data_IF_458902545382
#
_entry.id   IF_458902545382
#
_cell.length_a   1.000
_cell.length_b   1.000
_cell.length_c   1.000
_cell.angle_alpha   90.00
_cell.angle_beta   90.00
_cell.angle_gamma   90.00
#
_symmetry.space_group_name_H-M   'P 1'
#
loop_
_entity.id
_entity.type
_entity.pdbx_description
1 polymer ?
#
# COMPACT_ATOMS: atom_id res chain seq x y z
N UNK A 1 -10.28 -15.28 -10.12
CA UNK A 1 -9.92 -16.71 -10.53
C UNK A 1 -8.94 -17.01 -9.06
N UNK A 2 -9.41 -18.26 -8.11
CA UNK A 2 -8.79 -19.08 -7.27
C UNK A 2 -8.42 -20.51 -8.11
N UNK A 3 -7.40 -20.07 -7.89
CA UNK A 3 -6.98 -21.66 -9.57
C UNK A 3 -5.63 -22.82 -8.30
N UNK A 4 -5.42 -22.54 -6.97
CA UNK A 4 -4.08 -22.70 -6.11
C UNK A 4 -4.65 -23.46 -4.70
N UNK A 5 -4.64 -24.60 -4.85
CA UNK A 5 -4.93 -25.24 -3.32
C UNK A 5 -4.01 -25.19 -1.97
N UNK A 6 -4.26 -25.19 -1.07
CA UNK A 6 -3.07 -24.72 -0.33
C UNK A 6 -1.41 -26.13 0.22
N UNK A 7 -0.60 -25.58 0.47
CA UNK A 7 0.51 -26.48 0.88
C UNK A 7 0.01 -27.76 1.75
N UNK A 8 0.06 -29.05 1.56
CA UNK A 8 -0.58 -30.25 2.68
C UNK A 8 -0.22 -30.38 3.38
N UNK A 9 -0.93 -30.50 4.57
CA UNK A 9 -0.54 -31.24 6.30
C UNK A 9 -0.82 -32.28 6.60
N UNK A 10 0.09 -32.99 7.14
CA UNK A 10 0.37 -34.35 7.25
C UNK A 10 -0.63 -34.62 8.53
N UNK A 11 -1.44 -35.58 8.88
CA UNK A 11 -1.58 -36.50 9.68
C UNK A 11 -0.99 -38.01 10.05
N UNK A 12 -1.39 -38.51 10.75
CA UNK A 12 -0.92 -39.92 11.21
C UNK A 12 -1.91 -40.47 11.48
N UNK A 13 -2.44 -41.53 11.03
CA UNK A 13 -3.56 -42.48 11.60
C UNK A 13 -3.03 -43.68 12.42
N UNK A 14 -2.74 -43.75 13.13
CA UNK A 14 -2.28 -45.62 13.76
C UNK A 14 -4.14 -46.49 14.54
N UNK A 15 -3.74 -47.71 13.91
CA UNK A 15 -5.14 -48.28 14.00
C UNK A 15 -4.16 -49.63 15.00
N UNK A 16 -5.15 -50.21 16.31
CA UNK A 16 -5.03 -51.46 16.90
C UNK A 16 -6.18 -52.10 16.94
N UNK A 17 -5.95 -53.35 17.52
CA UNK A 17 -7.40 -54.35 17.78
C UNK A 17 -8.47 -53.97 16.60
N UNK A 18 -8.17 -53.78 15.62
CA UNK A 18 -9.16 -52.81 14.90
C UNK A 18 -8.84 -54.59 13.28
N UNK A 19 -10.11 -55.17 12.78
CA UNK A 19 -9.98 -56.30 11.18
C UNK A 19 -10.22 -55.61 10.11
N UNK A 20 -11.25 -54.23 9.64
CA UNK A 20 -12.21 -53.38 9.20
C UNK A 20 -11.62 -52.46 8.52
N UNK A 21 -11.64 -51.63 7.07
CA UNK A 21 -11.52 -51.16 7.20
C UNK A 21 -11.40 -49.38 7.51
N UNK A 22 -10.54 -48.25 7.58
CA UNK A 22 -10.86 -47.17 8.04
C UNK A 22 -11.26 -46.27 7.39
N UNK A 23 -12.12 -45.53 6.86
CA UNK A 23 -12.95 -44.95 6.10
C UNK A 23 -12.89 -43.36 6.17
N UNK A 24 -11.73 -42.58 5.81
CA UNK A 24 -11.84 -41.56 6.55
C UNK A 24 -12.18 -40.30 5.11
N UNK A 25 -13.04 -39.50 5.52
CA UNK A 25 -13.63 -38.21 4.73
C UNK A 25 -13.32 -37.31 5.20
N UNK A 26 -13.48 -35.96 3.78
CA UNK A 26 -13.68 -34.59 4.38
C UNK A 26 -14.83 -33.61 3.82
N UNK A 27 -15.51 -33.23 4.29
CA UNK A 27 -16.13 -32.12 4.22
C UNK A 27 -15.58 -30.83 3.69
N UNK A 28 -16.71 -30.21 2.99
CA UNK A 28 -16.03 -28.72 2.40
C UNK A 28 -15.33 -28.57 1.22
N UNK A 29 -14.62 -27.72 0.99
CA UNK A 29 -13.27 -27.35 0.18
C UNK A 29 -11.53 -28.53 0.32
N UNK A 30 -11.84 -28.97 1.53
CA UNK A 30 -10.73 -29.96 1.76
C UNK A 30 -10.69 -31.39 1.15
N UNK A 31 -9.12 -31.77 0.88
CA UNK A 31 -9.13 -32.90 -0.13
C UNK A 31 -7.98 -33.94 1.07
N UNK A 32 -8.42 -34.71 0.37
CA UNK A 32 -7.41 -36.14 0.99
C UNK A 32 -6.73 -37.10 0.33
N UNK A 33 -5.12 -37.35 0.29
CA UNK A 33 -4.45 -37.95 -0.39
C UNK A 33 -3.27 -38.90 0.22
N UNK A 34 -3.06 -40.13 -0.03
CA UNK A 34 -2.16 -40.97 0.80
C UNK A 34 -0.70 -40.96 0.04
N UNK A 35 -0.83 -41.05 -0.93
CA UNK A 35 0.52 -40.51 -1.85
C UNK A 35 1.09 -38.82 -2.27
N UNK A 36 0.45 -37.98 -1.64
CA UNK A 36 0.46 -36.45 -1.63
C UNK A 36 0.48 -35.93 -3.26
N UNK A 37 0.02 -37.02 -3.99
CA UNK A 37 -0.41 -36.51 -5.76
C UNK A 37 -1.54 -36.60 -6.03
N UNK A 38 -2.39 -37.67 -5.84
CA UNK A 38 -3.95 -37.76 -5.96
C UNK A 38 -4.63 -37.50 -5.17
N UNK A 39 -5.58 -36.79 -5.13
CA UNK A 39 -6.47 -35.86 -4.41
C UNK A 39 -7.65 -36.23 -4.23
N UNK A 40 -8.74 -36.44 -2.92
CA UNK A 40 -10.16 -36.73 -3.70
C UNK A 40 -10.88 -36.50 -1.93
N UNK A 41 -12.16 -36.48 -2.18
CA UNK A 41 -13.11 -36.44 -0.94
C UNK A 41 -13.03 -37.25 0.33
N UNK A 42 -12.41 -38.60 -0.25
CA UNK A 42 -12.73 -39.91 0.57
C UNK A 42 -11.63 -41.32 0.31
N UNK A 43 -10.63 -41.23 1.45
CA UNK A 43 -10.16 -42.69 1.57
C UNK A 43 -10.72 -43.65 2.17
N UNK A 44 -10.33 -45.19 1.75
CA UNK A 44 -10.77 -46.18 2.49
C UNK A 44 -9.54 -47.15 2.57
N UNK A 45 -8.57 -46.99 3.87
CA UNK A 45 -7.33 -48.15 3.79
C UNK A 45 -8.29 -49.07 5.05
N UNK A 46 -6.29 -50.46 4.46
CA UNK A 46 -6.44 -51.35 5.79
C UNK A 46 -5.94 -50.57 6.85
N UNK A 47 -6.26 -51.23 8.21
CA UNK A 47 -5.86 -50.90 9.31
C UNK A 47 -4.08 -51.46 9.12
N UNK A 48 -3.23 -50.80 9.55
CA UNK A 48 -2.16 -50.56 10.04
C UNK A 48 -1.83 -49.78 11.14
N UNK A 49 -0.49 -50.21 11.55
CA UNK A 49 0.71 -49.49 13.09
C UNK A 49 -0.06 -48.06 12.94
N UNK A 50 0.57 -47.81 11.34
CA UNK A 50 0.36 -45.98 11.32
C UNK A 50 0.38 -45.92 9.89
N UNK A 51 0.04 -44.62 9.52
CA UNK A 51 -0.19 -44.37 8.13
C UNK A 51 -0.52 -43.35 7.76
N UNK A 52 0.11 -42.45 7.07
CA UNK A 52 0.65 -40.89 6.68
C UNK A 52 -0.50 -40.41 5.67
N UNK A 53 -1.59 -39.71 6.00
CA UNK A 53 -2.51 -38.70 5.18
C UNK A 53 -2.33 -37.56 4.94
N UNK A 54 -2.48 -37.16 3.78
CA UNK A 54 -1.91 -35.72 3.59
C UNK A 54 -3.69 -34.92 3.41
N UNK A 55 -3.54 -33.99 3.84
CA UNK A 55 -4.95 -32.96 3.56
C UNK A 55 -4.85 -31.25 3.24
N UNK A 56 -5.46 -30.89 2.08
CA UNK A 56 -5.13 -29.60 1.87
C UNK A 56 -6.09 -29.19 1.79
N UNK A 57 -6.48 -27.61 1.45
CA UNK A 57 -7.57 -26.76 0.81
C UNK A 57 -7.43 -26.72 0.00
N UNK A 58 -8.49 -26.56 -0.52
CA UNK A 58 -8.95 -26.37 -2.29
C UNK A 58 -10.09 -25.62 -2.54
N UNK A 59 -10.01 -24.46 -2.46
CA UNK A 59 -11.43 -23.62 -2.08
C UNK A 59 -11.59 -22.99 -3.51
N UNK A 60 -12.99 -23.07 -3.66
CA UNK A 60 -13.77 -22.35 -5.47
C UNK A 60 -13.97 -21.08 -4.96
N UNK A 61 -13.89 -20.48 -3.57
CA UNK A 61 -14.50 -19.37 -3.03
C UNK A 61 -13.73 -18.57 -2.15
N UNK A 62 -13.80 -17.42 -2.09
CA UNK A 62 -12.92 -16.60 -1.46
C UNK A 62 -13.27 -16.51 -0.15
N UNK A 63 -12.50 -16.40 1.33
CA UNK A 63 -13.21 -16.01 2.53
C UNK A 63 -12.35 -17.31 3.45
N UNK A 64 -13.12 -16.98 4.79
CA UNK A 64 -12.60 -18.06 5.61
C UNK A 64 -13.63 -19.63 5.34
N UNK A 65 -13.25 -20.84 5.33
CA UNK A 65 -13.19 -21.98 5.32
C UNK A 65 -13.49 -22.98 6.68
N UNK A 66 -14.49 -23.59 6.80
CA UNK A 66 -14.25 -24.43 7.98
C UNK A 66 -14.61 -25.75 7.25
N UNK A 67 -13.91 -26.61 7.75
CA UNK A 67 -14.61 -28.23 7.43
C UNK A 67 -14.19 -29.31 8.67
N UNK A 68 -14.78 -30.40 8.24
CA UNK A 68 -14.33 -31.24 9.45
C UNK A 68 -13.86 -32.77 8.57
N UNK A 69 -12.64 -33.17 9.19
CA UNK A 69 -11.93 -34.53 8.91
C UNK A 69 -12.43 -35.99 9.66
N UNK A 70 -13.06 -36.44 9.12
CA UNK A 70 -13.52 -37.79 10.06
C UNK A 70 -13.44 -38.81 9.54
N UNK A 71 -12.43 -39.60 10.55
CA UNK A 71 -12.09 -41.41 11.05
C UNK A 71 -13.09 -42.22 11.20
N UNK A 72 -13.59 -42.58 10.72
CA UNK A 72 -14.77 -43.79 10.68
C UNK A 72 -14.11 -44.95 10.90
N UNK A 73 -14.61 -46.00 11.71
CA UNK A 73 -14.41 -47.71 11.57
C UNK A 73 -15.90 -48.45 12.03
N UNK A 74 -16.37 -49.24 11.59
CA UNK A 74 -17.13 -50.16 11.69
C UNK A 74 -16.94 -50.88 13.48
N UNK A 75 -16.52 -50.55 14.35
CA UNK A 75 -15.80 -51.47 15.48
C UNK A 75 -15.27 -50.11 16.39
N UNK A 76 -15.35 -48.84 15.96
CA UNK A 76 -14.90 -47.81 16.82
C UNK A 76 -15.98 -46.21 16.92
N UNK A 77 -15.74 -45.49 17.35
CA UNK A 77 -16.46 -44.39 17.60
C UNK A 77 -15.38 -43.90 16.78
N UNK A 78 -16.23 -42.34 15.67
CA UNK A 78 -15.72 -41.82 14.73
C UNK A 78 -14.76 -40.91 15.49
N UNK A 79 -13.81 -40.45 15.01
CA UNK A 79 -12.60 -38.97 15.01
C UNK A 79 -12.90 -38.23 14.39
N UNK A 80 -13.63 -37.18 14.77
CA UNK A 80 -13.35 -35.89 14.81
C UNK A 80 -12.17 -34.43 14.37
N UNK A 81 -11.94 -34.38 13.53
CA UNK A 81 -10.85 -33.13 13.53
C UNK A 81 -11.52 -31.83 12.51
N UNK A 82 -11.52 -30.94 13.12
CA UNK A 82 -11.56 -29.60 12.37
C UNK A 82 -10.88 -28.49 11.43
N UNK A 83 -11.61 -28.61 10.59
CA UNK A 83 -10.36 -28.15 9.67
C UNK A 83 -10.92 -26.57 9.27
N UNK A 84 -9.67 -25.50 9.25
CA UNK A 84 -9.96 -24.40 9.25
C UNK A 84 -8.83 -23.85 8.09
N UNK A 85 -9.20 -22.83 7.11
CA UNK A 85 -8.83 -22.35 6.35
C UNK A 85 -9.45 -21.09 5.51
N UNK A 86 -7.95 -20.11 5.06
CA UNK A 86 -8.91 -18.68 4.09
C UNK A 86 -8.69 -18.67 2.67
N UNK A 87 -9.15 -18.71 1.70
CA UNK A 87 -9.50 -18.31 0.59
C UNK A 87 -9.05 -16.98 0.43
N UNK A 88 -7.59 -16.78 -0.30
CA UNK A 88 -6.88 -15.45 -0.89
C UNK A 88 -7.23 -15.13 -2.04
N UNK A 89 -7.89 -14.36 -2.80
CA UNK A 89 -6.83 -13.73 -4.22
C UNK A 89 -5.43 -14.67 -4.73
N UNK A 90 -5.51 -14.92 -5.80
CA UNK A 90 -4.35 -15.00 -6.19
C UNK A 90 -3.60 -13.97 -6.33
N UNK A 91 -2.16 -14.27 -6.34
CA UNK A 91 -1.60 -13.07 -6.41
C UNK A 91 -0.06 -13.50 -7.34
N UNK A 92 0.78 -12.78 -7.40
CA UNK A 92 2.18 -12.98 -7.80
C UNK A 92 3.33 -11.57 -7.21
N UNK A 93 3.72 -12.14 -6.43
CA UNK A 93 4.61 -11.64 -5.73
C UNK A 93 5.95 -11.05 -6.17
N UNK A 94 6.11 -10.08 -6.74
CA UNK A 94 7.48 -9.42 -6.77
C UNK A 94 8.15 -8.72 -6.19
N UNK A 95 9.73 -9.16 -5.62
CA UNK A 95 10.66 -7.90 -4.41
C UNK A 95 11.43 -7.34 -5.81
N UNK A 96 11.46 -6.18 -4.92
CA UNK A 96 11.81 -5.03 -5.76
C UNK A 96 13.52 -4.51 -4.35
N UNK A 97 13.66 -3.33 -3.77
CA UNK A 97 14.25 -3.61 -2.83
C UNK A 97 14.65 -4.38 -2.03
N UNK A 98 15.39 -4.56 -1.31
CA UNK A 98 15.61 -5.78 -0.45
C UNK A 98 16.89 -5.70 0.36
N UNK A 99 16.67 -5.11 1.49
CA UNK A 99 17.37 -4.21 2.47
C UNK A 99 18.19 -3.45 1.99
N UNK A 100 17.97 -2.40 1.73
CA UNK A 100 18.74 -1.06 1.00
C UNK A 100 18.72 -0.67 2.03
N UNK A 101 20.10 -0.18 2.51
CA UNK A 101 20.79 0.60 3.61
C UNK A 101 20.35 2.32 3.19
N UNK A 102 19.47 3.03 2.97
CA UNK A 102 19.10 4.72 3.33
C UNK A 102 19.78 5.16 4.55
N UNK A 103 20.78 6.28 4.81
CA UNK A 103 21.22 6.72 5.39
C UNK A 103 22.07 8.27 4.76
N UNK A 104 22.45 9.27 5.73
CA UNK A 104 23.21 10.29 5.26
C UNK A 104 24.58 10.20 6.14
N UNK A 105 25.35 11.06 5.26
CA UNK A 105 27.01 10.95 5.84
C UNK A 105 27.73 10.03 4.70
N UNK A 106 29.43 10.38 5.14
CA UNK A 106 30.47 10.14 4.13
C UNK A 106 29.69 8.41 3.74
N UNK A 107 29.64 8.38 2.49
CA UNK A 107 29.38 7.51 1.52
C UNK A 107 28.26 6.56 2.02
N UNK A 108 27.11 7.49 2.16
CA UNK A 108 25.85 6.89 2.58
C UNK A 108 24.76 7.91 1.67
N UNK A 109 23.52 7.05 1.52
CA UNK A 109 23.19 7.86 0.16
C UNK A 109 21.30 7.57 1.27
N UNK A 110 20.68 9.09 1.04
CA UNK A 110 18.97 8.73 1.63
C UNK A 110 18.07 8.43 -0.01
N UNK A 111 18.71 7.93 -1.25
CA UNK A 111 18.10 7.43 -1.94
C UNK A 111 18.81 6.57 -2.56
N UNK A 112 17.95 5.31 -3.44
CA UNK A 112 18.52 4.16 -3.92
C UNK A 112 17.38 4.44 -5.04
N UNK A 113 17.67 4.34 -6.43
CA UNK A 113 17.52 4.22 -7.63
C UNK A 113 18.23 3.20 -8.40
N UNK A 114 17.01 1.79 -9.01
CA UNK A 114 17.30 0.68 -9.43
C UNK A 114 16.28 0.23 -10.25
N UNK A 115 16.58 -0.70 -11.17
CA UNK A 115 15.29 -1.76 -12.17
C UNK A 115 15.33 -3.06 -11.65
N UNK A 116 13.77 -3.22 -11.77
CA UNK A 116 13.11 -4.27 -11.13
C UNK A 116 12.50 -5.22 -11.99
N UNK A 117 12.33 -6.10 -12.41
CA UNK A 117 11.49 -7.08 -13.86
C UNK A 117 10.34 -7.63 -12.74
N UNK A 118 9.19 -6.27 -13.19
CA UNK A 118 8.25 -6.88 -12.62
C UNK A 118 7.01 -7.92 -13.56
N UNK A 119 5.92 -7.46 -13.54
CA UNK A 119 4.51 -8.71 -14.09
C UNK A 119 4.73 -8.06 -15.52
N UNK A 120 4.88 -9.31 -16.79
CA UNK A 120 5.31 -8.46 -18.01
C UNK A 120 3.52 -8.43 -18.59
N UNK A 121 2.46 -8.74 -18.44
CA UNK A 121 1.36 -8.35 -18.50
C UNK A 121 -0.08 -7.94 -17.33
N UNK A 122 -0.84 -7.02 -18.64
CA UNK A 122 -1.56 -6.37 -17.16
C UNK A 122 -2.98 -6.99 -17.76
N UNK A 123 -3.58 -7.55 -18.30
CA UNK A 123 -4.82 -7.92 -18.86
C UNK A 123 -5.40 -8.52 -17.70
N UNK A 124 -5.14 -9.12 -16.89
CA UNK A 124 -5.97 -10.12 -15.56
C UNK A 124 -5.03 -9.29 -14.44
N UNK A 125 -4.57 -7.96 -14.15
CA UNK A 125 -4.21 -7.56 -13.41
C UNK A 125 -5.58 -6.83 -12.30
N UNK A 126 -6.01 -7.19 -11.98
CA UNK A 126 -6.89 -6.70 -10.98
C UNK A 126 -6.91 -5.20 -9.86
N UNK A 127 -5.44 -5.74 -9.48
CA UNK A 127 -5.02 -4.30 -8.51
C UNK A 127 -3.05 -4.91 -8.22
N UNK A 128 -2.65 -3.99 -8.10
CA UNK A 128 -1.11 -3.95 -7.42
C UNK A 128 -0.96 -3.47 -5.94
N UNK A 129 -0.91 -4.17 -5.17
CA UNK A 129 -0.39 -3.88 -3.54
C UNK A 129 0.84 -3.76 -3.45
N UNK A 130 2.01 -2.30 -3.66
CA UNK A 130 2.89 -2.18 -2.53
C UNK A 130 3.50 -2.52 -1.30
N UNK A 131 4.17 -3.27 -0.58
CA UNK A 131 4.12 -3.56 0.53
C UNK A 131 6.03 -2.41 0.92
N UNK A 132 5.92 -2.02 2.35
CA UNK A 132 7.24 -1.46 2.14
C UNK A 132 7.50 -2.17 3.99
N UNK A 133 8.41 -2.42 4.11
CA UNK A 133 9.37 -2.93 5.33
C UNK A 133 10.30 -2.35 5.27
N UNK A 134 10.28 -1.86 6.74
CA UNK A 134 11.54 -0.87 7.03
C UNK A 134 12.46 -1.70 8.58
N UNK A 135 13.36 -2.30 8.46
CA UNK A 135 14.14 -2.96 9.58
C UNK A 135 15.04 -2.10 9.92
N UNK A 136 15.65 -2.30 10.93
CA UNK A 136 16.65 -1.58 11.95
C UNK A 136 18.06 -2.01 11.85
N UNK A 137 18.76 -0.73 10.98
CA UNK A 137 20.22 -1.31 10.92
C UNK A 137 20.93 -2.24 12.59
N UNK A 138 22.19 -2.40 11.03
CA UNK A 138 23.17 -2.82 12.71
C UNK A 138 23.94 -1.63 13.50
N UNK A 139 22.94 -1.52 14.98
CA UNK A 139 23.38 -0.40 15.53
C UNK A 139 21.84 0.08 16.30
N UNK A 140 20.91 -0.05 15.59
CA UNK A 140 19.47 0.57 16.09
C UNK A 140 18.90 1.23 14.98
N UNK A 141 17.61 1.44 14.92
CA UNK A 141 16.75 2.17 13.93
C UNK A 141 16.89 3.48 13.97
N UNK A 142 16.84 4.49 13.05
CA UNK A 142 17.07 5.97 13.40
C UNK A 142 15.51 6.10 14.27
N UNK A 143 16.07 6.99 15.17
CA UNK A 143 15.43 7.77 16.47
C UNK A 143 14.02 8.37 16.36
N UNK A 144 14.06 9.15 14.98
CA UNK A 144 13.06 10.04 14.56
C UNK A 144 12.48 9.73 13.10
N UNK A 145 10.94 10.08 13.26
CA UNK A 145 9.72 9.66 12.33
C UNK A 145 10.31 10.67 11.16
N UNK A 146 10.80 10.01 10.06
CA UNK A 146 10.93 11.42 8.90
C UNK A 146 10.00 10.47 7.82
N UNK A 147 10.32 11.92 7.00
CA UNK A 147 9.13 11.79 5.56
C UNK A 147 10.26 10.74 4.68
N UNK A 148 9.31 10.25 3.87
CA UNK A 148 9.71 8.86 3.29
C UNK A 148 8.69 8.11 2.16
N UNK A 149 9.24 8.11 1.28
CA UNK A 149 8.62 8.05 -0.17
C UNK A 149 8.99 6.76 -1.56
N UNK A 150 8.77 5.80 -2.36
CA UNK A 150 8.55 5.67 -3.26
C UNK A 150 8.07 6.29 -4.71
N UNK A 151 9.09 6.04 -5.44
CA UNK A 151 8.37 6.96 -6.76
C UNK A 151 8.67 5.82 -7.91
N UNK A 152 7.82 5.84 -8.79
CA UNK A 152 8.02 4.83 -10.47
C UNK A 152 8.57 6.74 -11.45
N UNK A 153 9.72 5.84 -11.93
CA UNK A 153 9.91 6.42 -13.21
C UNK A 153 8.88 6.32 -14.55
N UNK A 154 8.23 7.47 -15.33
CA UNK A 154 7.62 7.73 -16.00
C UNK A 154 8.30 6.88 -17.58
N UNK A 155 7.25 5.50 -18.01
CA UNK A 155 8.48 5.49 -19.42
C UNK A 155 8.69 6.30 -20.28
N UNK A 156 7.93 7.24 -20.51
CA UNK A 156 7.51 8.18 -21.57
C UNK A 156 8.17 9.57 -21.33
N UNK A 157 8.85 9.82 -19.84
CA UNK A 157 9.59 11.09 -19.67
C UNK A 157 10.87 11.11 -18.89
N UNK A 158 11.25 11.73 -18.37
CA UNK A 158 13.10 11.18 -17.08
C UNK A 158 11.97 11.56 -16.19
N UNK A 159 10.51 12.22 -15.60
CA UNK A 159 9.97 12.03 -14.13
C UNK A 159 10.04 10.84 -13.37
N UNK A 160 10.22 10.90 -12.13
CA UNK A 160 9.31 10.01 -11.13
C UNK A 160 8.35 10.46 -10.79
N UNK A 161 7.12 9.44 -10.56
CA UNK A 161 5.69 9.98 -10.14
C UNK A 161 5.96 9.47 -8.75
N UNK A 162 5.31 9.93 -7.43
CA UNK A 162 5.44 9.15 -6.22
C UNK A 162 3.72 8.30 -6.34
N UNK A 163 4.51 7.60 -6.09
CA UNK A 163 3.71 5.86 -6.07
C UNK A 163 3.03 5.76 -4.28
N UNK A 164 3.65 6.42 -3.58
CA UNK A 164 3.08 6.17 -2.18
C UNK A 164 4.79 6.60 -1.57
N UNK A 165 3.73 7.11 -0.02
CA UNK A 165 4.56 7.85 0.93
C UNK A 165 4.08 7.65 2.36
N UNK A 166 5.40 7.67 3.24
CA UNK A 166 5.15 6.64 4.66
C UNK A 166 6.09 7.68 5.77
N UNK A 167 5.67 7.85 7.14
CA UNK A 167 6.60 8.27 8.24
C UNK A 167 7.04 6.99 8.58
N UNK A 168 8.73 6.89 8.57
CA UNK A 168 9.12 6.18 9.71
C UNK A 168 8.80 6.08 11.10
N UNK A 169 8.53 5.12 11.93
CA UNK A 169 8.31 5.16 12.55
C UNK A 169 9.05 5.59 13.97
N UNK A 170 9.05 5.83 14.88
CA UNK A 170 10.14 6.36 16.00
C UNK A 170 11.30 5.10 16.53
N UNK A 171 12.09 5.15 16.26
CA UNK A 171 12.98 4.45 16.52
C UNK A 171 12.96 2.86 16.61
N UNK A 172 12.03 2.31 16.06
CA UNK A 172 11.17 0.95 15.95
C UNK A 172 11.31 0.55 14.34
N UNK A 173 11.40 -0.82 14.66
CA UNK A 173 10.84 -1.28 12.81
C UNK A 173 9.23 -1.56 12.82
N UNK A 174 8.76 -1.82 11.50
CA UNK A 174 7.41 -2.06 11.47
C UNK A 174 6.82 -3.43 10.91
N UNK A 175 7.82 -4.08 11.75
CA UNK A 175 7.59 -5.92 11.44
C UNK A 175 6.25 -6.06 12.37
N UNK A 176 5.35 -5.40 13.44
CA UNK A 176 3.94 -5.42 13.77
C UNK A 176 2.93 -5.46 12.47
N UNK A 177 3.16 -5.05 12.03
CA UNK A 177 2.57 -5.45 10.84
C UNK A 177 3.59 -6.74 9.46
N UNK A 178 3.33 -7.90 9.37
CA UNK A 178 3.70 -8.80 9.26
C UNK A 178 3.97 -8.63 7.63
N UNK A 179 3.79 -7.86 6.67
CA UNK A 179 3.93 -7.12 5.39
C UNK A 179 4.85 -5.77 5.58
N UNK A 180 4.55 -5.18 6.71
CA UNK A 180 5.30 -3.63 7.02
C UNK A 180 3.98 -3.25 6.08
N UNK A 181 3.86 -1.38 5.78
CA UNK A 181 3.00 -0.65 5.09
C UNK A 181 2.42 -1.41 3.87
N UNK A 182 0.94 -1.20 3.32
CA UNK A 182 0.46 -1.89 2.23
C UNK A 182 -0.29 -0.11 1.48
N UNK A 183 0.25 -0.01 0.67
CA UNK A 183 -0.31 1.25 -0.03
C UNK A 183 -0.72 0.70 -1.66
N UNK A 184 -1.66 0.95 -2.04
CA UNK A 184 -2.42 0.35 -3.15
C UNK A 184 -1.79 1.37 -4.51
N UNK A 185 -1.26 1.05 -5.23
CA UNK A 185 -0.58 1.17 -6.68
C UNK A 185 -1.01 1.38 -8.02
N UNK A 186 -2.56 0.18 -7.59
CA UNK A 186 -2.99 -0.11 -8.76
C UNK A 186 -3.27 1.25 -9.87
N UNK A 187 -3.20 2.30 -9.73
CA UNK A 187 -3.74 3.52 -10.47
C UNK A 187 -2.29 3.84 -11.66
N UNK A 188 -0.96 3.17 -11.28
CA UNK A 188 0.25 3.21 -11.97
C UNK A 188 0.54 2.04 -12.60
N UNK A 189 -0.57 1.45 -12.54
CA UNK A 189 -0.23 -0.09 -13.25
C UNK A 189 0.39 -0.30 -14.53
N UNK A 190 0.10 1.08 -15.71
CA UNK A 190 0.60 0.93 -16.48
C UNK A 190 1.67 0.95 -17.29
N UNK A 191 2.51 1.65 -15.80
CA UNK A 191 4.70 1.78 -15.21
C UNK A 191 4.53 1.21 -14.87
N UNK A 192 4.09 -0.18 -14.03
CA UNK A 192 4.56 -1.29 -13.00
C UNK A 192 4.61 -2.48 -13.84
N UNK A 193 4.73 -2.59 -15.41
CA UNK A 193 5.22 -3.56 -16.03
C UNK A 193 6.65 -3.95 -16.90
N UNK A 194 7.13 -4.96 -16.92
CA UNK A 194 7.99 -5.61 -17.84
C UNK A 194 9.32 -4.64 -16.75
N UNK A 195 10.21 -4.12 -17.03
CA UNK A 195 11.54 -3.62 -16.42
C UNK A 195 11.31 -2.23 -16.16
N UNK A 196 11.31 -2.37 -14.81
CA UNK A 196 10.75 -0.87 -14.39
C UNK A 196 11.83 -0.05 -13.55
N UNK A 197 11.87 0.97 -13.75
CA UNK A 197 12.75 2.04 -12.35
C UNK A 197 12.08 2.48 -11.41
N UNK A 198 12.66 2.41 -10.33
CA UNK A 198 11.93 2.72 -8.73
C UNK A 198 13.12 3.45 -8.09
N UNK A 199 12.47 4.42 -7.56
CA UNK A 199 13.05 5.25 -6.77
C UNK A 199 12.53 5.00 -5.15
N UNK A 200 13.71 5.05 -4.07
CA UNK A 200 13.08 5.17 -2.53
C UNK A 200 13.83 6.46 -2.59
N UNK A 201 13.13 7.36 -1.69
CA UNK A 201 13.85 8.23 -0.39
C UNK A 201 13.49 8.61 1.06
N UNK A 202 14.66 8.51 2.16
CA UNK A 202 14.12 8.48 3.31
C UNK A 202 14.81 9.71 3.77
N UNK A 203 13.80 10.86 4.63
CA UNK A 203 14.89 12.03 4.86
C UNK A 203 15.30 11.90 6.20
N UNK A 204 16.04 10.70 6.32
CA UNK A 204 17.31 10.85 7.40
C UNK A 204 18.22 12.00 7.29
N UNK A 205 18.42 12.46 8.57
CA UNK A 205 20.15 13.34 8.85
C UNK A 205 21.21 12.84 9.86
N UNK A 206 20.87 11.24 9.99
CA UNK A 206 22.28 10.31 10.18
C UNK A 206 22.27 9.47 9.81
N UNK A 207 24.00 8.00 10.41
CA UNK A 207 24.29 7.69 9.57
C UNK A 207 23.50 6.01 10.07
N UNK A 208 22.84 5.81 11.16
CA UNK A 208 22.06 5.07 11.27
C UNK A 208 21.24 4.40 10.28
N UNK A 209 20.13 5.44 9.80
CA UNK A 209 19.35 5.04 8.59
C UNK A 209 18.21 4.42 8.95
N UNK A 210 17.81 3.14 7.38
CA UNK A 210 16.86 2.09 7.25
C UNK A 210 17.32 1.27 6.46
N UNK A 211 16.72 -0.33 7.52
CA UNK A 211 17.19 -0.55 5.82
C UNK A 211 15.75 -1.56 5.07
N UNK A 212 15.83 -0.90 3.85
CA UNK A 212 14.22 -0.86 3.01
C UNK A 212 14.39 -2.00 2.69
N UNK A 213 13.08 -2.81 2.62
CA UNK A 213 12.58 -3.69 1.46
C UNK A 213 11.34 -3.23 1.01
N UNK A 214 10.82 -3.08 -0.21
CA UNK A 214 9.95 -3.42 -1.47
C UNK A 214 9.38 -4.43 -1.88
N UNK A 215 8.38 -4.68 -1.97
CA UNK A 215 7.78 -5.81 -2.53
C UNK A 215 6.43 -5.69 -3.29
N UNK A 216 5.75 -6.03 -4.54
CA UNK A 216 4.52 -5.91 -5.20
C UNK A 216 3.91 -7.11 -5.14
N UNK A 217 2.63 -7.14 -4.76
CA UNK A 217 1.68 -8.33 -5.09
C UNK A 217 0.45 -7.54 -6.60
N UNK A 218 0.92 -8.43 -7.57
CA UNK A 218 0.26 -8.52 -8.49
C UNK A 218 -1.32 -9.42 -8.69
N UNK A 219 -2.55 -8.87 -8.23
CA UNK A 219 -3.43 -9.73 -7.94
C UNK A 219 -4.06 -9.83 -9.09
N UNK A 220 -4.68 -11.14 -9.21
CA UNK A 220 -4.57 -11.54 -10.36
C UNK A 220 -6.77 -11.64 -10.21
N UNK A 221 -7.11 -11.37 -10.91
CA UNK A 221 -8.53 -10.92 -11.25
C UNK A 221 -9.14 -10.31 -12.58
N UNK A 222 -10.53 -9.53 -12.59
CA UNK A 222 -10.83 -8.89 -13.69
C UNK A 222 -10.85 -7.50 -13.13
N UNK A 223 -9.95 -5.98 -13.72
CA UNK A 223 -9.96 -5.02 -13.60
C UNK A 223 -10.85 -4.59 -14.12
N UNK A 224 -11.58 -3.20 -13.29
CA UNK A 224 -12.44 -2.25 -13.60
C UNK A 224 -12.82 -2.26 -15.02
N UNK A 225 -11.15 -1.82 -15.65
CA UNK A 225 -10.18 -1.48 -17.17
C UNK A 225 -9.19 -2.09 -17.28
N UNK A 226 -9.61 -2.05 -18.78
CA UNK A 226 -7.91 -3.17 -19.19
C UNK A 226 -6.88 -1.61 -19.32
N UNK A 227 -7.11 -0.61 -19.82
CA UNK A 227 -6.31 0.48 -20.12
C UNK A 227 -6.38 1.78 -18.81
N UNK A 228 -5.05 1.79 -18.52
CA UNK A 228 -4.80 2.99 -17.05
C UNK A 228 -3.63 3.85 -17.76
N UNK A 229 -3.56 5.35 -17.91
CA UNK A 229 -3.07 6.36 -18.02
C UNK A 229 -3.04 7.38 -16.28
N UNK A 230 -1.97 7.64 -16.46
CA UNK A 230 -1.46 8.88 -15.33
C UNK A 230 -0.91 9.69 -15.68
N UNK A 231 -1.29 11.12 -15.12
CA UNK A 231 -0.66 12.20 -15.76
C UNK A 231 -0.62 13.12 -14.12
N UNK A 232 0.98 13.55 -14.06
CA UNK A 232 1.30 14.45 -13.20
C UNK A 232 0.51 15.34 -13.11
N UNK A 233 -0.25 16.08 -12.15
CA UNK A 233 -0.40 17.68 -12.55
C UNK A 233 0.31 18.60 -11.45
N UNK A 234 0.52 18.01 -10.43
CA UNK A 234 0.95 18.85 -9.38
C UNK A 234 1.99 17.90 -9.12
N UNK A 235 3.79 18.19 -8.54
CA UNK A 235 4.16 17.36 -7.31
C UNK A 235 5.22 18.21 -6.94
N UNK A 236 5.26 18.52 -5.50
CA UNK A 236 6.39 19.32 -4.48
C UNK A 236 6.55 18.20 -3.71
N UNK A 237 7.11 17.55 -3.54
CA UNK A 237 7.38 16.11 -2.54
C UNK A 237 8.58 15.63 -2.65
N UNK A 238 9.82 16.47 -2.61
CA UNK A 238 11.44 15.65 -2.46
C UNK A 238 11.72 15.81 -1.43
N UNK A 239 11.55 15.70 -0.46
CA UNK A 239 11.16 15.32 1.05
C UNK A 239 10.16 16.92 1.94
N UNK A 240 10.24 16.76 2.80
CA UNK A 240 9.30 17.32 3.53
C UNK A 240 9.33 18.84 3.74
N UNK A 241 10.62 19.46 3.46
CA UNK A 241 10.66 21.08 3.73
C UNK A 241 10.85 21.56 1.90
N UNK A 242 11.13 20.98 1.06
CA UNK A 242 11.10 21.21 -0.57
C UNK A 242 9.44 20.80 -0.82
N UNK A 243 8.07 20.92 0.05
CA UNK A 243 6.77 21.47 -0.04
C UNK A 243 6.09 22.63 -0.37
N UNK A 244 5.00 22.41 -0.91
CA UNK A 244 4.58 23.70 -1.11
C UNK A 244 4.34 24.91 0.41
N UNK A 245 5.17 26.14 0.29
CA UNK A 245 5.24 27.16 1.66
C UNK A 245 4.10 27.44 2.46
N UNK A 246 3.48 27.54 3.35
CA UNK A 246 2.08 27.40 3.61
C UNK A 246 2.01 28.80 4.46
N UNK A 247 0.81 29.65 4.44
CA UNK A 247 1.17 30.76 5.04
C UNK A 247 1.55 31.83 4.60
N UNK A 248 2.57 31.83 3.77
CA UNK A 248 3.44 32.77 3.41
C UNK A 248 3.63 33.14 1.60
N UNK A 249 4.17 33.72 0.96
CA UNK A 249 4.24 33.88 -0.34
C UNK A 249 4.44 32.66 -1.04
N UNK A 250 3.63 31.90 -1.92
CA UNK A 250 3.44 30.31 -2.51
C UNK A 250 3.57 31.19 -4.42
N UNK A 251 4.37 32.18 -4.62
CA UNK A 251 4.11 32.58 -6.19
C UNK A 251 5.12 31.63 -6.72
N UNK A 252 5.93 31.06 -6.21
CA UNK A 252 6.86 29.88 -6.94
C UNK A 252 6.63 28.87 -6.85
N UNK A 253 5.39 28.30 -6.77
CA UNK A 253 4.59 26.91 -6.79
C UNK A 253 3.16 27.38 -8.03
N UNK A 254 3.68 26.13 -9.09
CA UNK A 254 2.68 26.49 -9.57
C UNK A 254 1.36 25.30 -9.21
N UNK A 255 0.22 25.81 -8.81
CA UNK A 255 -1.04 25.19 -8.03
C UNK A 255 -2.04 25.01 -9.02
N UNK A 256 -2.19 25.49 -10.04
CA UNK A 256 -3.04 26.01 -10.92
C UNK A 256 -2.53 25.46 -12.12
N UNK A 257 -3.07 24.15 -12.88
CA UNK A 257 -3.14 23.63 -14.43
C UNK A 257 -3.95 23.41 -15.12
N UNK A 258 -4.18 23.49 -16.44
CA UNK A 258 -5.26 22.75 -17.25
C UNK A 258 -5.15 21.43 -17.51
N UNK A 259 -5.79 20.52 -17.17
CA UNK A 259 -5.81 19.98 -17.60
C UNK A 259 -6.52 18.79 -18.84
N UNK A 260 -6.62 18.87 -20.15
CA UNK A 260 -7.10 18.07 -21.13
C UNK A 260 -7.37 16.53 -21.80
N UNK A 261 -8.56 15.95 -21.80
CA UNK A 261 -8.84 14.74 -21.67
C UNK A 261 -9.03 14.25 -23.11
N UNK A 262 -8.84 13.58 -23.73
CA UNK A 262 -9.43 12.88 -24.85
C UNK A 262 -10.35 12.24 -25.11
N UNK A 263 -10.35 11.41 -25.65
CA UNK A 263 -12.11 10.75 -26.30
C UNK A 263 -11.58 9.54 -25.23
N UNK A 264 -13.10 8.20 -25.42
CA UNK A 264 -12.59 6.99 -25.08
C UNK A 264 -12.25 6.69 -23.94
N UNK A 265 -12.23 7.75 -22.86
CA UNK A 265 -11.91 7.73 -21.06
C UNK A 265 -13.38 7.35 -20.73
N UNK A 266 -13.15 6.38 -19.78
CA UNK A 266 -14.57 6.11 -19.22
C UNK A 266 -15.00 6.02 -17.47
N UNK A 267 -13.27 6.06 -17.16
CA UNK A 267 -13.61 6.16 -15.62
C UNK A 267 -12.41 8.15 -15.78
N UNK A 268 -12.59 8.94 -14.89
CA UNK A 268 -11.54 9.77 -14.12
C UNK A 268 -11.66 9.81 -12.62
N UNK A 269 -10.25 10.33 -12.19
CA UNK A 269 -9.94 10.56 -10.69
C UNK A 269 -8.87 11.00 -10.48
N UNK A 270 -8.88 12.09 -9.35
CA UNK A 270 -7.52 12.68 -9.17
C UNK A 270 -6.99 11.56 -8.07
N UNK A 271 -5.68 11.16 -7.67
CA UNK A 271 -4.67 10.85 -6.64
C UNK A 271 -4.10 11.74 -6.20
N UNK A 272 -3.98 11.96 -4.91
CA UNK A 272 -3.45 12.77 -4.20
C UNK A 272 -3.01 12.63 -2.81
N UNK A 273 -1.39 12.98 -2.52
CA UNK A 273 -1.14 12.24 -1.63
C UNK A 273 -0.27 14.07 -0.90
N UNK A 274 -0.94 13.91 0.22
CA UNK A 274 -0.45 15.55 1.40
C UNK A 274 -0.16 15.01 2.61
N UNK A 275 0.85 15.53 3.28
CA UNK A 275 1.46 15.78 4.49
C UNK A 275 1.96 17.35 4.82
N UNK A 276 1.38 17.92 5.95
CA UNK A 276 1.90 19.04 6.73
C UNK A 276 3.23 18.67 7.58
N UNK A 277 4.21 19.81 7.24
CA UNK A 277 5.33 19.97 8.01
C UNK A 277 6.12 21.23 8.88
N UNK A 278 6.01 21.20 9.85
CA UNK A 278 6.50 22.31 10.80
C UNK A 278 5.54 22.83 11.80
N UNK A 279 6.08 23.84 12.79
CA UNK A 279 5.74 24.22 14.27
C UNK A 279 5.37 25.36 14.03
N UNK A 280 4.93 25.96 12.75
CA UNK A 280 4.65 27.93 13.10
C UNK A 280 3.73 28.21 13.40
N UNK A 281 3.92 29.47 14.34
CA UNK A 281 2.70 29.97 14.66
C UNK A 281 2.16 31.50 13.27
N UNK A 282 1.00 31.94 13.90
CA UNK A 282 0.06 31.58 15.27
C UNK A 282 -0.28 30.24 15.31
N UNK A 283 -0.42 29.55 16.46
CA UNK A 283 -1.38 28.46 16.83
C UNK A 283 -3.09 28.14 16.72
N UNK A 284 -3.48 27.44 16.36
CA UNK A 284 -4.47 27.08 16.66
C UNK A 284 -5.31 27.57 17.65
N UNK A 285 -6.50 27.49 17.92
CA UNK A 285 -7.01 28.07 19.45
C UNK A 285 -6.99 26.46 20.64
N UNK A 286 -6.68 25.66 20.34
CA UNK A 286 -6.45 24.43 20.61
C UNK A 286 -4.47 24.07 21.18
N UNK A 287 -4.27 25.12 20.49
CA UNK A 287 -2.63 25.45 21.11
C UNK A 287 -1.88 24.44 19.54
N UNK A 288 -2.49 24.10 18.41
CA UNK A 288 -1.73 23.27 17.58
C UNK A 288 -0.89 24.21 16.52
N UNK A 289 0.42 24.24 16.44
CA UNK A 289 0.97 25.24 15.08
C UNK A 289 1.22 24.26 13.89
N UNK A 290 1.56 25.05 12.63
CA UNK A 290 1.09 24.72 10.92
C UNK A 290 2.29 24.54 10.82
N UNK A 291 2.77 23.41 9.90
CA UNK A 291 1.75 22.33 9.26
C UNK A 291 1.29 21.28 9.98
N UNK A 292 2.39 20.56 10.61
CA UNK A 292 2.06 19.18 11.27
C UNK A 292 1.14 19.09 12.16
N UNK A 293 0.91 20.11 13.28
CA UNK A 293 -0.11 19.97 13.93
C UNK A 293 -1.67 20.38 13.50
N UNK A 294 -1.58 21.64 13.08
CA UNK A 294 -2.87 22.50 12.43
C UNK A 294 -3.53 21.87 12.10
N UNK A 295 -5.06 21.55 11.97
CA UNK A 295 -6.19 20.83 11.41
C UNK A 295 -6.42 21.55 10.11
N UNK A 296 -6.63 21.52 9.41
CA UNK A 296 -7.19 21.80 7.54
C UNK A 296 -7.63 21.30 7.07
N UNK A 297 -8.70 21.97 5.94
CA UNK A 297 -9.54 21.10 4.65
C UNK A 297 -9.20 22.40 3.63
N UNK A 298 -8.33 21.81 2.82
CA UNK A 298 -7.75 22.54 1.42
C UNK A 298 -8.79 22.12 0.43
N UNK A 299 -8.95 22.60 -0.73
CA UNK A 299 -10.15 22.27 -1.72
C UNK A 299 -8.96 21.60 -2.81
N UNK A 300 -9.86 21.05 -3.25
CA UNK A 300 -9.31 20.90 -5.31
C UNK A 300 -10.42 21.84 -5.98
N UNK A 301 -10.16 22.82 -6.36
CA UNK A 301 -11.28 23.79 -7.34
C UNK A 301 -11.10 22.88 -8.84
N UNK A 302 -12.15 22.89 -9.78
CA UNK A 302 -12.26 22.72 -10.92
C UNK A 302 -13.06 23.45 -11.88
N UNK A 303 -12.68 24.02 -12.30
CA UNK A 303 -13.01 25.89 -13.48
C UNK A 303 -13.62 26.38 -11.92
N UNK A 304 -12.66 27.28 -10.72
CA UNK A 304 -13.03 27.58 -9.52
C UNK A 304 -13.67 27.34 -9.17
N UNK A 305 -14.39 26.18 -9.27
CA UNK A 305 -15.45 25.59 -8.08
C UNK A 305 -14.84 24.99 -7.64
N UNK A 306 -15.25 24.82 -5.91
CA UNK A 306 -14.29 23.68 -4.81
C UNK A 306 -15.29 22.55 -4.76
N UNK A 307 -14.63 21.62 -6.15
CA UNK A 307 -15.46 21.05 -5.97
C UNK A 307 -14.80 19.39 -5.00
N UNK A 308 -13.87 19.09 -4.30
CA UNK A 308 -13.18 17.97 -3.40
C UNK A 308 -12.63 19.01 -2.73
N UNK A 309 -12.63 18.29 -1.49
CA UNK A 309 -12.19 18.85 -0.03
C UNK A 309 -11.16 17.59 0.53
N UNK A 310 -10.15 18.52 1.29
CA UNK A 310 -9.39 17.17 1.74
C UNK A 310 -8.86 17.31 3.19
N UNK A 311 -9.68 16.97 3.93
CA UNK A 311 -9.41 17.33 6.01
C UNK A 311 -8.45 16.74 5.81
N UNK A 312 -7.34 17.30 6.47
CA UNK A 312 -6.30 17.16 7.14
C UNK A 312 -6.91 16.78 8.91
N UNK A 313 -7.33 16.07 9.22
CA UNK A 313 -7.64 15.62 10.88
C UNK A 313 -7.21 14.85 11.39
N UNK A 314 -7.17 14.45 12.95
CA UNK A 314 -6.85 13.53 13.13
C UNK A 314 -7.32 11.84 12.46
N UNK A 315 -5.93 11.08 12.52
CA UNK A 315 -6.79 10.04 12.00
C UNK A 315 -6.27 8.48 12.84
N UNK A 316 -6.23 8.70 14.10
CA UNK A 316 -6.05 7.83 15.30
C UNK A 316 -4.36 7.47 15.63
N UNK A 317 -3.51 8.50 15.46
CA UNK A 317 -2.35 8.04 15.78
C UNK A 317 -1.69 6.93 16.82
N UNK A 318 -2.70 7.21 18.09
CA UNK A 318 -2.39 6.04 19.42
C UNK A 318 -2.90 4.93 19.04
N UNK A 319 -3.85 4.80 17.93
CA UNK A 319 -4.13 3.42 17.83
C UNK A 319 -3.44 2.66 16.80
N UNK A 320 -1.85 2.97 16.56
CA UNK A 320 -1.07 2.74 15.41
C UNK A 320 -0.64 1.56 15.93
N UNK A 321 -1.15 0.21 15.14
CA UNK A 321 -0.59 -1.36 15.50
C UNK A 321 0.86 -1.46 15.53
N UNK A 322 1.90 -0.31 14.64
CA UNK A 322 3.35 -0.18 14.76
C UNK A 322 3.47 0.47 16.30
N UNK A 323 3.23 -0.06 17.37
CA UNK A 323 3.13 1.00 18.81
C UNK A 323 3.98 -0.31 19.51
N UNK A 324 4.04 0.23 21.18
CA UNK A 324 4.50 1.25 21.49
C UNK A 324 5.76 1.53 20.43
N UNK A 325 6.12 3.31 20.15
CA UNK A 325 7.39 3.59 19.63
C UNK A 325 8.08 4.62 20.32
N UNK A 326 9.16 4.75 20.23
CA UNK A 326 10.11 5.43 21.20
C UNK A 326 10.11 7.13 21.04
N UNK A 327 9.03 7.34 20.72
CA UNK A 327 9.02 8.67 20.50
C UNK A 327 7.68 9.33 20.27
N UNK A 328 7.52 10.86 20.58
CA UNK A 328 6.33 11.30 20.49
C UNK A 328 4.83 10.75 20.08
N UNK A 329 4.90 9.27 19.20
CA UNK A 329 3.95 8.41 18.50
C UNK A 329 2.09 8.90 18.60
N UNK A 330 1.90 9.13 19.98
CA UNK A 330 0.37 9.11 20.30
C UNK A 330 -0.25 10.06 19.58
N UNK A 331 0.16 11.49 19.63
CA UNK A 331 -0.79 12.77 19.40
C UNK A 331 -0.81 12.66 17.86
N UNK A 332 -1.96 12.71 17.78
CA UNK A 332 -2.81 13.15 16.14
C UNK A 332 -1.90 14.39 15.49
N UNK A 333 -1.55 14.33 14.34
CA UNK A 333 -0.28 15.03 13.24
C UNK A 333 -2.59 15.43 12.49
N UNK A 334 -1.64 16.14 11.88
CA UNK A 334 -2.77 16.54 10.93
C UNK A 334 -2.74 16.14 8.82
N UNK A 335 -3.16 14.86 10.10
CA UNK A 335 -4.00 13.69 8.54
C UNK A 335 -2.61 12.80 8.37
N UNK A 336 -1.61 12.78 9.30
CA UNK A 336 -0.63 11.62 8.78
C UNK A 336 -0.41 11.24 10.78
N UNK A 337 0.33 10.15 10.96
CA UNK A 337 0.83 9.43 11.87
C UNK A 337 2.30 8.81 11.83
N UNK A 338 3.29 8.94 12.53
CA UNK A 338 4.66 8.34 12.64
C UNK A 338 4.06 7.02 12.85
N UNK A 339 5.20 6.29 11.85
CA UNK A 339 4.95 4.81 11.47
C UNK A 339 3.82 4.46 10.65
N UNK A 340 3.65 5.12 10.30
CA UNK A 340 2.33 4.57 8.87
C UNK A 340 2.32 5.22 7.94
N UNK A 341 1.83 4.53 6.62
CA UNK A 341 1.31 5.29 5.26
C UNK A 341 0.76 6.34 5.30
N UNK A 342 1.07 7.44 4.66
CA UNK A 342 0.33 8.52 4.29
C UNK A 342 -1.04 8.37 3.22
N UNK A 343 -2.09 8.56 3.82
CA UNK A 343 -3.39 8.58 3.37
C UNK A 343 -3.28 9.04 1.94
N UNK A 344 -3.98 7.95 0.93
CA UNK A 344 -4.09 8.63 -0.48
C UNK A 344 -5.34 8.61 -0.66
N UNK A 345 -5.53 9.80 -1.04
CA UNK A 345 -6.92 10.62 -1.68
C UNK A 345 -7.00 10.18 -2.84
N UNK A 346 -8.58 10.14 -3.00
CA UNK A 346 -9.13 9.12 -4.28
C UNK A 346 -10.50 10.52 -4.11
N UNK A 347 -10.08 11.10 -5.55
CA UNK A 347 -11.68 11.94 -5.61
C UNK A 347 -12.38 11.96 -6.96
N UNK A 348 -13.05 10.68 -7.59
CA UNK A 348 -13.78 10.54 -8.11
C UNK A 348 -14.90 11.68 -8.83
N UNK A 349 -14.85 11.45 -10.08
CA UNK A 349 -15.84 12.86 -11.17
C UNK A 349 -17.63 12.05 -11.20
N UNK A 350 -18.32 12.63 -11.00
CA UNK A 350 -19.53 11.79 -10.61
C UNK A 350 -19.74 12.54 -12.48
N UNK A 351 -19.00 13.42 -13.39
CA UNK A 351 -19.63 12.79 -14.49
C UNK A 351 -18.10 12.56 -15.84
N UNK A 352 -18.80 12.23 -16.70
CA UNK A 352 -17.77 11.27 -17.87
C UNK A 352 -16.91 12.52 -18.08
N UNK A 353 -15.76 12.76 -18.06
CA UNK A 353 -15.33 13.95 -18.59
C UNK A 353 -14.33 13.26 -19.50
N UNK A 354 -14.46 12.58 -20.64
CA UNK A 354 -14.26 12.24 -21.71
C UNK A 354 -13.90 13.52 -23.02
N UNK A 355 -13.33 13.93 -23.73
CA UNK A 355 -13.13 14.57 -24.78
C UNK A 355 -13.42 16.27 -23.77
N UNK A 356 -12.39 16.32 -22.58
CA UNK A 356 -12.52 17.48 -22.22
C UNK A 356 -11.53 18.43 -21.48
N UNK A 357 -11.87 19.87 -21.54
CA UNK A 357 -10.56 20.19 -20.56
C UNK A 357 -11.04 21.16 -19.74
N UNK A 358 -10.30 21.09 -18.15
CA UNK A 358 -11.15 21.86 -16.89
C UNK A 358 -9.73 22.49 -16.70
N UNK A 359 -9.77 23.22 -15.48
CA UNK A 359 -8.76 24.04 -14.84
C UNK A 359 -9.03 23.10 -13.60
N UNK A 360 -7.37 22.92 -13.15
CA UNK A 360 -7.16 22.19 -11.76
C UNK A 360 -6.77 23.37 -10.87
N UNK A 361 -6.79 23.61 -9.54
CA UNK A 361 -6.47 24.30 -8.54
C UNK A 361 -6.27 23.82 -7.36
N UNK A 362 -5.19 23.36 -6.53
CA UNK A 362 -4.78 22.69 -4.95
C UNK A 362 -5.06 24.29 -4.36
N UNK A 363 -6.09 24.31 -3.83
CA UNK A 363 -6.02 25.67 -2.85
C UNK A 363 -6.34 25.29 -1.27
N UNK A 364 -5.24 25.22 -0.59
CA UNK A 364 -4.73 25.31 0.60
C UNK A 364 -5.67 26.51 1.91
N UNK A 365 -6.42 25.89 2.21
CA UNK A 365 -7.19 26.62 3.41
C UNK A 365 -6.05 27.93 4.23
N UNK A 366 -6.64 29.17 4.07
CA UNK A 366 -6.57 30.22 4.67
C UNK A 366 -5.74 30.00 5.69
N UNK A 367 -4.28 30.77 6.20
CA UNK A 367 -4.03 30.83 7.20
C UNK A 367 -2.60 31.85 6.72
N UNK A 368 -1.75 32.45 8.10
CA UNK A 368 -0.73 33.31 7.51
C UNK A 368 0.20 32.67 9.05
N UNK A 369 1.31 32.52 8.11
CA UNK A 369 2.41 32.49 9.07
C UNK A 369 2.91 33.71 9.70
N UNK A 370 3.17 34.02 10.96
CA UNK A 370 3.51 35.33 11.56
C UNK A 370 5.49 34.98 11.68
N UNK A 371 6.02 34.17 11.30
CA UNK A 371 7.34 33.73 11.22
C UNK A 371 7.56 33.97 12.38
N UNK A 372 7.15 32.97 13.54
CA UNK A 372 7.82 32.53 14.72
C UNK A 372 7.50 31.04 14.93
N UNK A 373 8.22 30.40 15.83
CA UNK A 373 8.05 29.17 16.15
C UNK A 373 8.59 28.77 17.56
N UNK A 374 7.54 27.96 18.15
CA UNK A 374 8.68 26.80 19.31
C UNK A 374 10.33 26.14 19.07
N UNK A 375 10.07 25.82 17.42
CA UNK A 375 11.32 24.95 16.91
C UNK A 375 12.25 26.03 16.53
N UNK A 376 13.15 25.25 15.58
CA UNK A 376 14.23 25.93 15.08
C UNK A 376 13.78 26.50 13.65
N UNK A 377 12.90 25.88 12.97
CA UNK A 377 11.79 26.29 11.40
C UNK A 377 11.13 26.98 12.24
N UNK A 378 10.88 28.27 11.34
CA UNK A 378 10.07 29.07 11.58
C UNK A 378 8.50 28.56 10.45
N UNK A 379 8.89 27.75 9.87
CA UNK A 379 8.02 28.21 8.04
C UNK A 379 7.27 26.79 8.13
N UNK A 380 6.20 26.57 7.59
CA UNK A 380 5.42 25.44 7.61
C UNK A 380 5.37 25.12 6.14
N UNK A 381 5.13 23.94 5.68
CA UNK A 381 5.23 23.35 4.66
C UNK A 381 3.96 22.02 4.12
N UNK A 382 3.84 22.00 2.56
CA UNK A 382 2.50 21.17 2.52
C UNK A 382 3.63 20.28 1.67
N UNK A 383 4.29 19.17 1.82
CA UNK A 383 4.39 18.05 0.43
C UNK A 383 4.12 17.62 0.20
N UNK A 384 3.46 18.03 -1.72
CA UNK A 384 1.98 17.24 -2.02
C UNK A 384 2.17 16.58 -3.55
N UNK A 385 1.84 15.37 -3.95
CA UNK A 385 1.74 14.74 -5.14
C UNK A 385 0.27 15.08 -5.71
N UNK A 386 0.08 15.29 -6.49
CA UNK A 386 -0.95 15.26 -7.54
C UNK A 386 -1.21 15.07 -8.53
N UNK A 387 -2.51 13.37 -9.02
CA UNK A 387 -2.30 12.82 -10.14
C UNK A 387 -3.29 13.50 -10.96
N UNK A 388 -3.93 12.87 -12.07
CA UNK A 388 -5.18 12.92 -12.71
C UNK A 388 -5.04 10.72 -13.48
N UNK A 389 -5.92 10.30 -13.17
CA UNK A 389 -5.92 9.28 -13.46
C UNK A 389 -7.27 8.85 -14.46
N UNK A 390 -6.79 7.59 -15.50
CA UNK A 390 -7.89 7.66 -16.89
C UNK A 390 -7.84 6.35 -16.67
N UNK A 391 -8.96 6.19 -17.18
CA UNK A 391 -9.17 4.32 -17.34
C UNK A 391 -10.38 4.05 -18.57
N UNK A 392 -9.86 3.26 -19.02
CA UNK A 392 -10.92 2.63 -20.16
C UNK A 392 -10.89 1.44 -20.75
N UNK A 393 -11.79 0.78 -21.04
CA UNK A 393 -11.80 -0.77 -21.64
C UNK A 393 -11.56 -0.57 -23.37
N UNK A 394 -11.24 0.93 -23.74
CA UNK A 394 -10.75 1.01 -25.33
C UNK A 394 -9.02 1.87 -24.68
N UNK A 395 -8.51 1.78 -25.81
CA UNK A 395 -6.90 2.44 -25.50
C UNK A 395 -6.82 3.82 -25.63
N UNK A 396 -6.60 4.17 -24.60
CA UNK A 396 -6.62 5.93 -24.08
C UNK A 396 -4.84 6.51 -23.81
N UNK A 397 -5.14 7.78 -24.24
CA UNK A 397 -3.49 8.56 -24.18
C UNK A 397 -3.68 8.93 -23.00
N UNK A 398 -2.46 9.90 -22.23
CA UNK A 398 -2.16 10.20 -20.98
C UNK A 398 -3.16 11.80 -21.28
N UNK A 399 -3.67 12.22 -20.49
CA UNK A 399 -4.06 13.53 -19.93
C UNK A 399 -3.00 14.70 -20.12
N UNK A 400 -2.93 15.66 -20.67
CA UNK A 400 -2.41 16.85 -21.34
C UNK A 400 -2.36 18.05 -20.18
N UNK A 401 -1.34 18.28 -19.45
CA UNK A 401 -1.09 19.25 -18.53
C UNK A 401 -0.38 20.35 -19.05
N UNK A 402 -1.08 21.57 -18.72
CA UNK A 402 -0.44 22.98 -19.34
C UNK A 402 -0.62 23.79 -17.81
N UNK A 403 0.14 25.00 -17.93
CA UNK A 403 0.26 25.68 -17.01
C UNK A 403 -0.90 26.74 -17.35
#
# INVERSE_FOLDING_TARGET
MITKSSTTKSIIISSKNINSNINISVSDEFELSTDNTTFGKTLSINPKDYINIYVRFSPDEIGSKTGNLKIDNSKTNPININLSANAIKLRINYKAFNQQHLAFGSGKNQTSVQNFDLHDTLENIESIKMFIQLDCPSGGCNAWDVFSNIFVKDPNSSKYFEIGRYITPYGIDNKKLERGFEIDVTDFKSMLTGNVELKAFIEVWGSDGWNLSVDFDYVIGEPDYINYQVSEIIQYNRNSLEGVVYGEDESKFDLIKTVSIGSDVESTHLRTIITGWGHATPNDPDGRPCAEWCYRTHNIKINNANTFQHYMGPIGCASNPVSPQNGNWEPDRAGWCPGMEVPVRINKFNNNLSNSTFNYEYDFENWVNDLKSSASNKQAYYAISSFVVLKSNKEINTAIITN
#
